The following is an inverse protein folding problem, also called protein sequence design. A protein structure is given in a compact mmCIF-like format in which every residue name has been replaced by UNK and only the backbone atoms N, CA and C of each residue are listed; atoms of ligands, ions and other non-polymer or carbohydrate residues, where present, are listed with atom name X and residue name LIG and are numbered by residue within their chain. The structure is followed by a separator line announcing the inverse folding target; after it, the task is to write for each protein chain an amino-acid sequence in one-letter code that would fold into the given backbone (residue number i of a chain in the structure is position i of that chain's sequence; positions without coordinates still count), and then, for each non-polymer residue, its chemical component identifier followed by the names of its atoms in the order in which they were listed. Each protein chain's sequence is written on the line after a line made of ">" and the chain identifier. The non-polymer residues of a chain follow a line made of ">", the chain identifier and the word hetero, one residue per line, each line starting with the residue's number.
data_IF_823833433969
#
_entry.id   IF_823833433969
#
_cell.length_a   1.000
_cell.length_b   1.000
_cell.length_c   1.000
_cell.angle_alpha   90.00
_cell.angle_beta   90.00
_cell.angle_gamma   90.00
#
_symmetry.space_group_name_H-M   'P 1'
#
loop_
_entity.id
_entity.type
_entity.pdbx_description
1 polymer ?
#
# COMPACT_ATOMS: atom_id res chain seq x y z
N UNK A 1 14.07 -42.63 35.99
CA UNK A 1 13.75 -41.85 34.80
C UNK A 1 13.18 -40.57 34.39
N UNK A 2 14.14 -39.38 34.26
CA UNK A 2 13.34 -37.90 34.15
C UNK A 2 13.85 -37.73 32.76
N UNK A 3 12.97 -38.22 31.92
CA UNK A 3 12.86 -37.10 30.43
C UNK A 3 12.71 -36.01 31.11
N UNK A 4 13.48 -34.72 30.99
CA UNK A 4 13.64 -33.20 31.17
C UNK A 4 13.24 -33.14 30.04
N UNK A 5 11.93 -33.00 29.34
CA UNK A 5 11.57 -32.50 28.46
C UNK A 5 12.11 -30.83 28.05
N UNK A 6 13.20 -30.10 27.76
CA UNK A 6 13.50 -28.82 27.64
C UNK A 6 12.30 -28.47 26.53
N UNK A 7 11.90 -26.79 27.68
CA UNK A 7 11.01 -26.31 26.71
C UNK A 7 11.84 -25.89 25.86
N UNK A 8 11.08 -26.31 24.05
CA UNK A 8 11.48 -25.93 23.17
C UNK A 8 11.14 -24.59 22.84
N UNK A 9 12.27 -24.05 22.13
CA UNK A 9 12.14 -22.23 22.24
C UNK A 9 11.38 -22.28 21.35
N UNK A 10 10.26 -21.00 22.12
CA UNK A 10 8.98 -21.09 20.94
C UNK A 10 9.53 -20.43 19.80
N UNK A 11 8.75 -20.97 18.66
CA UNK A 11 8.29 -20.45 17.42
C UNK A 11 8.65 -19.47 17.25
N UNK A 12 8.95 -18.45 16.38
CA UNK A 12 8.73 -16.52 16.08
C UNK A 12 7.38 -16.02 15.98
N UNK A 13 6.55 -17.10 15.04
CA UNK A 13 5.32 -17.32 15.45
C UNK A 13 4.06 -17.33 16.63
N UNK A 14 5.00 -18.15 17.58
CA UNK A 14 4.36 -17.94 19.27
C UNK A 14 5.05 -16.96 20.06
N UNK A 15 5.59 -16.03 19.43
CA UNK A 15 6.50 -15.14 20.20
C UNK A 15 5.88 -14.07 19.91
N UNK A 16 5.53 -13.86 18.67
CA UNK A 16 4.54 -12.90 17.90
C UNK A 16 2.76 -12.87 18.48
N UNK A 17 2.52 -13.56 18.69
CA UNK A 17 1.11 -14.00 19.43
C UNK A 17 0.95 -13.83 20.47
N UNK A 18 2.34 -14.00 21.65
CA UNK A 18 2.46 -13.72 22.71
C UNK A 18 2.55 -12.10 23.25
N UNK A 19 3.54 -11.87 21.90
CA UNK A 19 3.76 -9.86 22.08
C UNK A 19 2.23 -9.57 21.67
N UNK A 20 1.49 -9.64 21.21
CA UNK A 20 -0.03 -9.13 20.15
C UNK A 20 -0.89 -9.34 21.10
N UNK A 21 -0.82 -10.41 22.23
CA UNK A 21 -1.51 -10.54 23.65
C UNK A 21 -1.19 -9.66 24.81
N UNK A 22 0.31 -9.35 25.21
CA UNK A 22 0.18 -8.98 25.80
C UNK A 22 0.26 -7.08 25.37
N UNK A 23 0.62 -6.71 24.20
CA UNK A 23 0.16 -5.38 23.94
C UNK A 23 -1.54 -5.22 23.93
N UNK A 24 -2.39 -5.98 23.57
CA UNK A 24 -3.59 -6.29 23.87
C UNK A 24 -4.29 -5.94 25.56
N UNK A 25 -3.73 -6.75 26.06
CA UNK A 25 -3.70 -6.83 27.87
C UNK A 25 -3.06 -5.54 28.39
N UNK A 26 -2.39 -4.89 28.04
CA UNK A 26 -1.85 -3.50 27.94
C UNK A 26 -2.82 -2.58 27.69
N UNK A 27 -3.68 -2.75 26.82
CA UNK A 27 -4.80 -1.78 26.56
C UNK A 27 -3.95 -0.98 25.48
N UNK A 28 -2.93 -1.34 24.71
CA UNK A 28 -1.93 -0.50 24.00
C UNK A 28 -2.66 -1.09 22.32
N UNK A 29 -3.39 -1.53 22.32
CA UNK A 29 -4.33 -1.71 21.28
C UNK A 29 -4.62 -0.51 20.48
N UNK A 30 -4.39 0.60 20.83
CA UNK A 30 -5.31 1.94 20.62
C UNK A 30 -4.17 2.65 19.34
N UNK A 31 -2.89 2.15 19.25
CA UNK A 31 -2.51 2.51 17.79
C UNK A 31 -2.19 1.51 17.08
N UNK A 32 -3.09 0.28 16.80
CA UNK A 32 -3.19 0.15 15.74
C UNK A 32 -4.44 0.32 14.71
N UNK A 33 -3.99 1.84 14.64
CA UNK A 33 -4.40 2.07 13.25
C UNK A 33 -4.74 0.92 12.83
N UNK A 34 -5.86 0.12 12.58
CA UNK A 34 -6.17 -0.66 11.38
C UNK A 34 -5.55 -0.24 10.29
N UNK A 35 -4.11 -0.68 9.80
CA UNK A 35 -3.99 -0.23 8.34
C UNK A 35 -4.60 -1.07 6.95
N UNK A 36 -5.91 -0.60 7.11
CA UNK A 36 -7.14 -1.21 6.47
C UNK A 36 -6.03 -0.58 5.33
N UNK A 37 -5.82 -2.02 4.11
CA UNK A 37 -5.34 -1.78 3.11
C UNK A 37 -5.35 -0.76 2.28
N UNK A 38 -6.72 -0.20 2.11
CA UNK A 38 -7.30 1.34 0.98
C UNK A 38 -6.63 2.48 1.44
N UNK A 39 -6.69 2.74 2.82
CA UNK A 39 -6.34 3.94 3.11
C UNK A 39 -4.92 4.15 2.99
N UNK A 40 -3.86 2.57 3.55
CA UNK A 40 -2.66 2.69 3.67
C UNK A 40 -1.65 3.00 1.99
N UNK A 41 -2.69 1.97 1.27
CA UNK A 41 -1.95 2.47 -0.04
C UNK A 41 -2.14 3.84 -0.37
N UNK A 42 -3.19 4.38 -0.58
CA UNK A 42 -3.53 6.00 -0.64
C UNK A 42 -2.23 6.72 0.29
N UNK A 43 -2.52 6.13 1.12
CA UNK A 43 -0.94 7.61 2.09
C UNK A 43 0.10 6.97 1.12
N UNK A 44 0.62 5.83 0.91
CA UNK A 44 1.99 5.47 0.48
C UNK A 44 1.83 6.09 -0.90
N UNK A 45 0.84 5.86 -1.84
CA UNK A 45 0.89 6.89 -2.79
C UNK A 45 1.25 8.25 -2.89
N UNK A 46 0.28 8.85 -1.74
CA UNK A 46 0.76 10.62 -1.77
C UNK A 46 1.91 10.52 -1.24
N UNK A 47 2.45 9.51 -0.17
CA UNK A 47 3.94 9.91 -0.08
C UNK A 47 4.59 9.88 -1.36
N UNK A 48 4.97 9.05 -2.07
CA UNK A 48 5.54 8.83 -3.66
C UNK A 48 5.32 10.04 -3.97
N UNK A 49 3.94 10.63 -3.90
CA UNK A 49 3.89 12.19 -4.95
C UNK A 49 4.75 13.66 -4.32
N UNK A 50 4.78 13.45 -3.06
CA UNK A 50 5.94 14.01 -2.04
C UNK A 50 6.83 13.88 -2.87
N UNK A 51 8.00 12.48 -3.10
CA UNK A 51 8.65 12.36 -3.77
C UNK A 51 9.22 12.65 -4.78
N UNK A 52 8.06 13.43 -5.67
CA UNK A 52 7.86 13.23 -7.25
C UNK A 52 8.01 15.37 -7.10
N UNK A 53 8.25 15.58 -5.41
CA UNK A 53 8.37 17.26 -5.75
C UNK A 53 6.66 17.61 -5.98
N UNK A 54 5.40 17.23 -6.05
CA UNK A 54 4.27 17.91 -5.97
C UNK A 54 4.10 18.62 -4.14
N UNK A 55 3.41 19.54 -4.83
CA UNK A 55 2.87 20.67 -3.51
C UNK A 55 1.19 19.76 -2.64
N UNK A 56 0.82 19.99 -1.87
CA UNK A 56 -0.13 19.64 -0.92
C UNK A 56 -1.54 19.90 -2.12
N UNK A 57 -1.57 21.23 -3.06
CA UNK A 57 -2.39 21.21 -3.99
C UNK A 57 -2.59 20.05 -5.04
N UNK A 58 -1.30 19.31 -5.52
CA UNK A 58 -1.19 18.79 -6.37
C UNK A 58 -1.29 17.60 -5.75
N UNK A 59 -1.32 16.65 -4.54
CA UNK A 59 -1.83 15.28 -4.20
C UNK A 59 -2.88 14.54 -4.30
N UNK A 60 -3.92 15.47 -4.75
CA UNK A 60 -5.13 14.65 -5.81
C UNK A 60 -4.54 14.03 -6.95
N UNK A 61 -5.09 12.56 -6.75
CA UNK A 61 -4.84 11.80 -8.01
C UNK A 61 -4.98 12.59 -9.62
N UNK A 62 -6.43 13.13 -9.93
CA UNK A 62 -6.68 13.59 -11.18
C UNK A 62 -5.92 15.19 -11.36
N UNK A 63 -5.15 15.44 -10.34
CA UNK A 63 -4.03 16.44 -10.63
C UNK A 63 -2.65 16.13 -10.55
N UNK A 64 -2.14 15.14 -9.85
CA UNK A 64 -1.22 14.73 -9.91
C UNK A 64 -0.71 14.16 -11.53
N UNK A 65 -1.49 13.06 -11.83
CA UNK A 65 -1.61 12.08 -12.78
C UNK A 65 -0.94 13.36 -14.44
N UNK A 66 -1.78 14.23 -14.55
CA UNK A 66 -1.32 14.63 -15.80
C UNK A 66 -0.09 15.77 -15.92
N UNK A 67 0.16 15.66 -14.56
CA UNK A 67 1.94 16.54 -14.44
C UNK A 67 2.73 15.42 -14.55
N UNK A 68 2.51 14.12 -13.63
CA UNK A 68 3.59 13.27 -13.59
C UNK A 68 3.62 13.16 -15.09
N UNK A 69 2.48 12.93 -15.77
CA UNK A 69 2.58 12.71 -17.27
C UNK A 69 3.60 13.34 -18.42
N UNK A 70 3.98 14.50 -17.55
CA UNK A 70 5.07 15.29 -18.58
C UNK A 70 5.98 15.03 -18.12
N UNK A 71 6.15 14.67 -16.61
CA UNK A 71 7.73 14.32 -16.20
C UNK A 71 8.05 12.82 -16.79
N UNK A 72 7.37 11.66 -16.28
CA UNK A 72 7.62 10.33 -16.16
C UNK A 72 6.99 10.14 -17.20
N UNK A 73 7.28 8.42 -18.00
CA UNK A 73 6.29 7.59 -19.12
C UNK A 73 5.35 6.93 -18.59
N UNK A 74 4.05 6.89 -19.14
CA UNK A 74 3.14 6.06 -18.38
C UNK A 74 3.42 4.51 -17.85
N UNK A 75 4.11 3.82 -18.32
CA UNK A 75 5.10 2.97 -17.91
C UNK A 75 5.75 3.18 -17.06
N UNK A 76 6.48 3.68 -16.73
CA UNK A 76 6.98 4.52 -15.50
C UNK A 76 6.85 4.69 -14.13
N UNK A 77 5.37 5.16 -14.62
CA UNK A 77 4.34 5.36 -13.58
C UNK A 77 3.71 4.94 -13.34
N UNK A 78 2.76 3.35 -13.77
CA UNK A 78 2.53 2.55 -13.92
C UNK A 78 3.35 1.53 -12.95
N UNK A 79 4.96 1.48 -13.11
CA UNK A 79 5.80 0.07 -12.31
C UNK A 79 5.76 1.15 -10.82
N UNK A 80 5.50 2.21 -10.59
CA UNK A 80 5.64 3.43 -9.46
C UNK A 80 4.25 2.97 -8.46
N UNK A 81 3.29 2.79 -9.46
CA UNK A 81 2.43 2.56 -9.21
C UNK A 81 1.75 1.07 -8.38
N UNK A 82 2.37 0.04 -9.10
CA UNK A 82 2.54 -1.31 -8.80
C UNK A 82 3.59 -1.55 -7.72
N UNK A 83 4.54 -0.82 -7.69
CA UNK A 83 5.43 -1.06 -6.49
C UNK A 83 5.03 -0.45 -5.07
N UNK A 84 4.42 0.75 -4.91
CA UNK A 84 3.41 0.83 -3.78
C UNK A 84 2.33 -0.04 -3.46
N UNK A 85 1.96 -0.60 -4.22
CA UNK A 85 0.66 -1.80 -4.43
C UNK A 85 1.40 -3.08 -3.74
N UNK A 86 2.54 -3.59 -4.43
CA UNK A 86 2.92 -4.32 -3.90
C UNK A 86 3.49 -4.05 -1.96
N UNK A 87 4.33 -3.17 -1.87
CA UNK A 87 4.57 -2.62 -0.90
C UNK A 87 3.00 -2.57 0.51
N UNK A 88 2.48 -2.14 -0.16
CA UNK A 88 0.98 -1.93 0.62
C UNK A 88 0.41 -3.94 0.87
N UNK A 89 0.46 -4.62 -0.19
CA UNK A 89 -0.22 -6.03 0.41
C UNK A 89 1.23 -6.29 1.13
N UNK A 90 2.40 -6.32 0.94
CA UNK A 90 3.20 -6.88 2.04
C UNK A 90 2.92 -6.23 3.57
N UNK A 91 2.77 -5.25 3.60
CA UNK A 91 2.66 -4.59 4.84
C UNK A 91 1.35 -4.96 5.96
N UNK A 92 0.55 -5.03 4.84
CA UNK A 92 -1.28 -5.46 4.94
C UNK A 92 -1.14 -7.28 5.45
N UNK A 93 -0.16 -7.84 5.05
CA UNK A 93 0.21 -8.96 5.12
C UNK A 93 0.93 -9.52 6.20
N UNK A 94 2.01 -8.79 6.96
CA UNK A 94 2.96 -8.22 8.05
C UNK A 94 1.63 -8.22 9.56
N UNK A 95 0.82 -7.60 9.03
CA UNK A 95 -0.06 -6.94 10.38
C UNK A 95 -1.44 -7.92 10.25
N UNK A 96 -1.56 -8.86 9.25
CA UNK A 96 -2.69 -9.44 9.32
C UNK A 96 -3.89 -9.03 8.99
N UNK A 97 -3.84 -7.91 8.51
CA UNK A 97 -5.27 -6.85 8.00
C UNK A 97 -5.29 -6.92 6.21
N UNK A 98 -5.18 -8.15 6.05
CA UNK A 98 -5.49 -8.19 4.47
C UNK A 98 -6.32 -9.71 4.68
N UNK A 99 -7.41 -8.78 4.13
CA UNK A 99 -8.88 -10.19 3.95
C UNK A 99 -8.84 -10.03 2.76
N UNK A 100 -9.67 -11.45 2.05
CA UNK A 100 -9.71 -11.49 0.86
C UNK A 100 -10.57 -10.04 0.29
N UNK A 101 -11.46 -9.32 1.09
CA UNK A 101 -12.28 -8.26 0.55
C UNK A 101 -11.73 -7.29 0.36
N UNK A 102 -10.83 -7.20 1.74
CA UNK A 102 -10.23 -6.01 1.49
C UNK A 102 -8.46 -5.82 0.35
N UNK A 103 -8.53 -6.88 0.42
CA UNK A 103 -7.55 -7.52 -1.10
C UNK A 103 -8.25 -7.15 -2.16
N UNK A 104 -9.46 -7.66 -2.50
CA UNK A 104 -10.15 -7.42 -3.89
C UNK A 104 -10.67 -5.64 -4.25
N UNK A 105 -10.52 -5.14 -2.86
CA UNK A 105 -11.01 -3.83 -2.72
C UNK A 105 -9.79 -3.07 -3.26
N UNK A 106 -8.77 -3.32 -2.90
CA UNK A 106 -7.27 -3.01 -3.57
C UNK A 106 -7.07 -3.00 -4.76
N UNK A 107 -6.99 -3.87 -5.18
CA UNK A 107 -6.41 -5.03 -6.46
C UNK A 107 -7.78 -3.71 -7.41
N UNK A 108 -9.19 -3.38 -7.18
CA UNK A 108 -9.95 -2.57 -7.93
C UNK A 108 -9.12 -1.47 -7.65
N UNK A 109 -8.93 -0.80 -6.61
CA UNK A 109 -8.54 0.24 -6.77
C UNK A 109 -7.07 0.62 -7.56
N UNK A 110 -6.54 -0.38 -7.63
CA UNK A 110 -5.27 -0.40 -8.77
C UNK A 110 -5.20 -0.85 -9.40
N UNK A 111 -6.05 -1.18 -10.02
CA UNK A 111 -6.29 -1.45 -11.66
C UNK A 111 -7.25 -0.42 -12.08
N UNK A 112 -8.24 0.64 -11.21
CA UNK A 112 -8.48 2.02 -11.66
C UNK A 112 -7.57 2.57 -12.27
N UNK A 113 -6.45 2.59 -10.83
CA UNK A 113 -5.12 3.95 -11.37
C UNK A 113 -4.73 3.44 -12.92
N UNK A 114 -4.11 2.42 -12.64
CA UNK A 114 -3.61 2.04 -14.15
C UNK A 114 -4.42 2.01 -15.82
N UNK A 115 -5.63 1.97 -15.59
CA UNK A 115 -6.83 2.86 -16.75
C UNK A 115 -6.47 4.03 -16.77
N UNK A 116 -6.57 4.52 -16.00
CA UNK A 116 -6.61 6.19 -15.68
C UNK A 116 -5.04 6.61 -16.09
N UNK A 117 -3.93 5.77 -15.94
CA UNK A 117 -3.13 5.98 -16.38
C UNK A 117 -2.70 6.05 -18.00
N UNK A 118 -3.17 5.06 -18.69
CA UNK A 118 -3.10 4.70 -20.11
C UNK A 118 -4.51 5.58 -20.46
N UNK A 119 -5.52 5.97 -20.00
CA UNK A 119 -6.27 6.75 -20.70
C UNK A 119 -5.53 8.15 -20.32
N UNK A 120 -5.56 8.40 -19.18
CA UNK A 120 -4.63 10.02 -19.68
C UNK A 120 -3.37 10.08 -20.63
N UNK A 121 -2.77 9.13 -20.56
CA UNK A 121 -1.28 8.72 -21.58
C UNK A 121 -1.82 9.28 -22.80
N UNK A 122 -2.58 8.35 -22.89
CA UNK A 122 -3.80 8.48 -24.61
C UNK A 122 -3.97 9.60 -25.13
N UNK A 123 -4.98 10.82 -23.82
CA UNK A 123 -5.14 11.62 -24.17
C UNK A 123 -3.87 12.51 -24.88
N UNK A 124 -2.90 12.13 -23.78
CA UNK A 124 -1.80 13.70 -24.34
C UNK A 124 -1.02 13.16 -25.47
N UNK A 125 -1.71 12.35 -26.18
CA UNK A 125 -0.51 11.86 -27.05
C UNK A 125 -1.32 11.96 -28.44
N UNK A 126 -2.89 12.17 -28.52
CA UNK A 126 -3.66 12.76 -29.17
C UNK A 126 -3.53 14.37 -29.46
N UNK A 127 -2.49 15.19 -30.62
CA UNK A 127 -2.61 15.83 -31.11
C UNK A 127 -3.27 16.54 -31.17
N UNK A 128 -4.04 18.28 -30.42
CA UNK A 128 -4.94 18.71 -30.74
C UNK A 128 -5.16 19.40 -32.15
N UNK A 129 -5.20 18.69 -32.69
CA UNK A 129 -5.79 18.67 -34.13
C UNK A 129 -7.00 19.95 -34.63
N UNK A 130 -6.78 21.32 -34.88
CA UNK A 130 -7.32 22.40 -35.34
C UNK A 130 -8.89 22.09 -35.37
#
# INVERSE_FOLDING_TARGET
>A
MAMSAEPSAPSPLQVLARVNRALKDAGLTDNRAQREPLPLFNELLRDWFVCQDLNEQQLEWNVALPLLLQTITAMELSESVRAVFEETLQLCRAHGTLSIWTRRELESRFRSLLADIEQESQRLQVPSGY
#
